data_IF_032712031411
#
_entry.id   IF_032712031411
#
_cell.length_a   1.000
_cell.length_b   1.000
_cell.length_c   1.000
_cell.angle_alpha   90.00
_cell.angle_beta   90.00
_cell.angle_gamma   90.00
#
_symmetry.space_group_name_H-M   'P 1'
#
loop_
_entity.id
_entity.type
_entity.pdbx_description
1 polymer ?
#
# COMPACT_ATOMS: atom_id res chain seq x y z
N UNK A 1 -12.51 -11.27 -12.75
CA UNK A 1 -10.87 -10.01 -12.61
C UNK A 1 -10.14 -10.93 -11.54
N UNK A 2 -9.03 -11.34 -11.97
CA UNK A 2 -7.81 -11.92 -11.16
C UNK A 2 -7.60 -10.99 -10.02
N UNK A 3 -8.12 -10.97 -8.67
CA UNK A 3 -8.18 -10.55 -7.47
C UNK A 3 -6.37 -10.11 -7.43
N UNK A 4 -6.14 -8.64 -7.12
CA UNK A 4 -4.99 -7.97 -7.01
C UNK A 4 -4.67 -8.04 -5.90
N UNK A 5 -3.11 -9.53 -5.63
CA UNK A 5 -2.77 -9.39 -4.59
C UNK A 5 -1.17 -8.57 -4.19
N UNK A 6 -1.00 -8.30 -2.82
CA UNK A 6 0.18 -8.09 -2.53
C UNK A 6 1.19 -8.61 -1.43
N UNK A 7 2.69 -8.77 -2.04
CA UNK A 7 3.06 -9.31 -0.87
C UNK A 7 4.10 -7.86 -0.29
N UNK A 8 4.14 -8.18 1.05
CA UNK A 8 5.52 -7.26 1.83
C UNK A 8 6.40 -8.34 2.58
N UNK A 9 8.08 -7.34 2.85
CA UNK A 9 9.16 -7.78 2.61
C UNK A 9 8.96 -7.17 4.27
N UNK A 10 8.92 -7.93 5.01
CA UNK A 10 8.71 -7.28 6.73
C UNK A 10 10.06 -8.47 7.48
N UNK A 11 10.64 -7.65 7.86
CA UNK A 11 11.96 -8.25 8.94
C UNK A 11 13.19 -9.02 7.79
N UNK A 12 13.14 -9.31 6.74
CA UNK A 12 13.69 -9.80 5.86
C UNK A 12 12.53 -10.87 5.19
N UNK A 13 11.36 -11.09 5.82
CA UNK A 13 10.86 -12.07 5.31
C UNK A 13 9.89 -12.05 4.20
N UNK A 14 9.32 -12.31 3.51
CA UNK A 14 7.92 -12.01 2.65
C UNK A 14 6.94 -12.61 2.66
N UNK A 15 5.52 -11.73 3.31
CA UNK A 15 4.56 -11.91 3.96
C UNK A 15 3.59 -11.95 3.32
N UNK A 16 2.21 -12.22 2.91
CA UNK A 16 1.13 -12.48 1.90
C UNK A 16 0.75 -13.64 1.18
N UNK A 17 0.00 -13.85 0.10
CA UNK A 17 -0.83 -12.72 -0.06
C UNK A 17 -1.82 -11.90 0.78
N UNK A 18 -1.85 -10.59 0.38
CA UNK A 18 -2.78 -9.30 1.34
C UNK A 18 -3.60 -8.82 0.09
N UNK A 19 -4.72 -8.53 0.02
CA UNK A 19 -6.22 -7.69 -0.49
C UNK A 19 -5.48 -6.51 0.04
N UNK A 20 -6.13 -5.44 -1.35
CA UNK A 20 -5.87 -3.48 -0.92
C UNK A 20 -6.43 -3.50 0.66
N UNK A 21 -7.63 -4.32 0.91
CA UNK A 21 -8.28 -4.04 1.86
C UNK A 21 -7.42 -4.22 2.97
N UNK A 22 -6.55 -5.42 3.56
CA UNK A 22 -5.58 -5.45 4.54
C UNK A 22 -4.52 -4.77 4.58
N UNK A 23 -3.99 -4.29 3.49
CA UNK A 23 -2.93 -3.71 3.11
C UNK A 23 -3.84 -2.26 3.68
N UNK A 24 -4.19 -1.64 3.66
CA UNK A 24 -5.55 -0.55 4.27
C UNK A 24 -5.19 -0.37 5.90
N UNK A 25 -5.86 -1.84 6.25
CA UNK A 25 -5.81 -2.08 7.59
C UNK A 25 -4.37 -1.90 8.26
N UNK A 26 -3.85 -2.52 7.79
CA UNK A 26 -1.96 -2.72 8.12
C UNK A 26 -1.28 -1.51 8.23
N UNK A 27 -1.56 -0.49 7.04
CA UNK A 27 -0.85 0.64 7.22
C UNK A 27 -1.88 1.29 8.09
N UNK A 28 -3.31 1.59 8.15
CA UNK A 28 -3.67 2.01 9.91
C UNK A 28 -3.03 1.52 11.15
N UNK A 29 -3.11 0.25 11.07
CA UNK A 29 -2.17 -0.08 12.42
C UNK A 29 -0.31 -0.14 12.21
N UNK A 30 0.17 0.93 11.33
CA UNK A 30 1.45 0.90 11.43
C UNK A 30 2.26 0.01 10.99
N UNK A 31 1.75 -1.42 10.76
CA UNK A 31 2.79 -2.76 10.26
C UNK A 31 3.02 -2.30 9.21
N UNK A 32 2.21 -1.61 8.04
CA UNK A 32 3.03 -1.16 6.85
C UNK A 32 2.98 0.29 6.65
N UNK A 33 3.79 0.96 6.12
CA UNK A 33 4.30 2.16 5.64
C UNK A 33 5.10 2.51 4.30
N UNK A 34 4.79 3.69 4.11
CA UNK A 34 4.86 4.33 2.67
C UNK A 34 6.68 3.49 2.22
N UNK A 35 7.37 3.25 3.57
CA UNK A 35 8.71 2.66 3.28
C UNK A 35 8.83 1.48 2.80
N UNK A 36 7.90 0.91 3.31
CA UNK A 36 7.41 -0.75 3.04
C UNK A 36 7.68 -1.55 1.88
N UNK A 37 8.76 -2.85 1.78
CA UNK A 37 9.04 -2.88 0.04
C UNK A 37 7.77 -3.83 0.20
N UNK A 38 6.74 -3.56 -1.11
CA UNK A 38 5.76 -4.63 -1.52
C UNK A 38 5.85 -5.01 -3.15
N UNK A 39 5.53 -6.11 -3.35
CA UNK A 39 5.42 -6.95 -4.83
C UNK A 39 4.13 -7.26 -4.73
N UNK A 40 3.54 -7.19 -6.38
CA UNK A 40 2.60 -7.84 -6.57
C UNK A 40 2.37 -8.40 -8.71
N UNK A 41 1.95 -9.51 -8.71
CA UNK A 41 2.08 -10.22 -9.82
C UNK A 41 1.80 -9.20 -10.95
N UNK A 42 2.85 -9.05 -12.01
CA UNK A 42 2.95 -8.27 -13.02
C UNK A 42 3.72 -7.34 -12.60
N UNK A 43 4.40 -7.04 -11.23
CA UNK A 43 5.24 -5.84 -10.82
C UNK A 43 6.91 -6.25 -11.39
N UNK A 44 7.54 -5.24 -11.59
CA UNK A 44 9.07 -5.28 -11.81
C UNK A 44 9.71 -4.94 -10.30
N UNK A 45 9.90 -6.55 -9.65
CA UNK A 45 10.54 -6.16 -8.60
C UNK A 45 9.80 -6.00 -7.14
N UNK A 46 10.60 -6.00 -6.17
CA UNK A 46 10.01 -5.34 -4.80
C UNK A 46 9.64 -3.58 -5.50
N UNK A 47 9.46 -2.72 -4.74
CA UNK A 47 8.88 -1.21 -4.92
C UNK A 47 8.36 -1.21 -3.48
N UNK A 48 8.33 -0.04 -3.04
CA UNK A 48 7.73 0.89 -1.49
C UNK A 48 6.20 0.82 -1.76
N UNK A 49 5.93 0.86 -1.33
CA UNK A 49 4.19 1.15 -0.72
C UNK A 49 3.82 2.54 -1.12
N UNK A 50 4.59 3.34 -0.92
CA UNK A 50 4.69 4.52 -1.13
C UNK A 50 4.81 5.27 -2.77
N UNK A 51 5.01 3.63 -3.67
CA UNK A 51 5.29 4.21 -5.33
C UNK A 51 4.42 3.68 -5.80
N UNK A 52 4.03 2.74 -5.37
CA UNK A 52 2.69 2.37 -5.71
C UNK A 52 1.54 3.15 -5.63
N UNK A 53 1.05 3.38 -6.81
CA UNK A 53 -0.01 4.81 -6.37
C UNK A 53 -1.69 4.05 -5.87
N UNK A 54 -1.89 2.77 -5.96
CA UNK A 54 -3.05 2.55 -5.81
C UNK A 54 -2.61 1.83 -4.02
N UNK A 55 -1.72 1.83 -3.81
CA UNK A 55 -1.43 1.41 -1.87
C UNK A 55 -0.87 3.11 -1.74
N UNK A 56 -0.05 3.96 -2.35
CA UNK A 56 -0.23 5.43 -2.03
C UNK A 56 -1.39 5.90 -1.40
N UNK A 57 -2.99 5.74 -1.83
CA UNK A 57 -3.50 6.14 -1.02
C UNK A 57 -4.05 6.04 0.00
N UNK A 58 -3.47 4.87 0.60
CA UNK A 58 -3.52 4.09 1.83
C UNK A 58 -3.07 4.65 3.09
N UNK A 59 -2.01 5.27 2.41
CA UNK A 59 -1.34 6.62 3.64
C UNK A 59 -1.97 7.98 3.47
N UNK A 60 -2.63 8.75 2.16
CA UNK A 60 -3.29 9.61 2.25
C UNK A 60 -4.20 9.69 3.09
N UNK A 61 -4.33 9.47 4.27
CA UNK A 61 -5.59 9.78 5.39
C UNK A 61 -6.50 11.18 5.12
N UNK A 62 -5.06 12.60 4.74
CA UNK A 62 -5.65 13.99 4.70
C UNK A 62 -6.81 13.64 3.69
N UNK A 63 -7.79 14.37 3.82
CA UNK A 63 -8.92 14.81 2.71
C UNK A 63 -8.50 16.27 2.28
N UNK A 64 -7.94 16.21 0.95
CA UNK A 64 -7.72 17.53 0.37
C UNK A 64 -8.33 18.36 1.04
N UNK A 65 -7.86 19.57 1.42
CA UNK A 65 -8.44 20.41 1.85
C UNK A 65 -9.62 21.19 1.04
N UNK A 66 -10.81 21.41 1.36
CA UNK A 66 -11.91 22.19 0.15
C UNK A 66 -11.32 23.47 -0.13
N UNK A 67 -12.10 23.37 -1.48
CA UNK A 67 -11.33 24.58 -2.29
C UNK A 67 -11.84 25.80 -1.54
N UNK A 68 -11.11 27.14 -0.92
CA UNK A 68 -11.71 27.94 -0.85
C UNK A 68 -13.61 28.62 -1.51
N UNK A 69 -13.94 28.53 -0.33
CA UNK A 69 -15.12 29.29 -0.76
C UNK A 69 -14.76 30.79 -1.15
N UNK A 70 -15.49 30.80 -2.89
CA UNK A 70 -15.06 32.19 -3.58
C UNK A 70 -16.45 33.24 -3.12
#
# INVERSE_FOLDING_TARGET
>A
PVEKVWHIAENGATTGPFSRATMGQKAGAGEVTRDTLVWTAGQDGWKKAGDVTELATLFTILPPPPPPAG
#
